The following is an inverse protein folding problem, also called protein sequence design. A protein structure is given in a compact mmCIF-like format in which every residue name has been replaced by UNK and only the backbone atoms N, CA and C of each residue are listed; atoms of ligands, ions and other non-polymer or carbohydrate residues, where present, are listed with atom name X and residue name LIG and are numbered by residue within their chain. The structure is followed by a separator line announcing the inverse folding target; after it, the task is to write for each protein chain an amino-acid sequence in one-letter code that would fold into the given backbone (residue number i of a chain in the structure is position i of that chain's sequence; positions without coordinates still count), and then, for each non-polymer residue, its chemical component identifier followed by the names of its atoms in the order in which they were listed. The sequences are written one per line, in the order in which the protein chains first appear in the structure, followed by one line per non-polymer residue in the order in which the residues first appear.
data_IF_001317411292
#
_entry.id   IF_001317411292
#
_cell.length_a   1.000
_cell.length_b   1.000
_cell.length_c   1.000
_cell.angle_alpha   90.00
_cell.angle_beta   90.00
_cell.angle_gamma   90.00
#
_symmetry.space_group_name_H-M   'P 1'
#
loop_
_entity.id
_entity.type
_entity.pdbx_description
1 polymer ?
#
# COMPACT_ATOMS: atom_id res chain seq x y z
N UNK A 1 -23.69 -27.64 16.79
CA UNK A 1 -22.47 -26.62 16.84
C UNK A 1 -22.06 -26.59 15.63
N UNK A 2 -22.24 -25.10 14.91
CA UNK A 2 -22.01 -24.60 13.37
C UNK A 2 -20.53 -25.68 13.45
N UNK A 3 -20.30 -26.38 13.07
CA UNK A 3 -19.21 -26.87 11.67
C UNK A 3 -18.29 -25.89 11.37
N UNK A 4 -16.74 -25.32 12.14
CA UNK A 4 -16.71 -24.83 11.28
C UNK A 4 -15.09 -25.50 11.00
N UNK A 5 -14.33 -25.16 9.82
CA UNK A 5 -13.27 -26.18 9.06
C UNK A 5 -12.43 -25.70 8.97
N UNK A 6 -10.93 -25.96 8.46
CA UNK A 6 -9.59 -25.68 8.99
C UNK A 6 -9.68 -24.41 7.82
N UNK A 7 -9.97 -24.54 6.53
CA UNK A 7 -9.95 -23.35 5.79
C UNK A 7 -10.85 -22.22 6.10
N UNK A 8 -12.28 -22.57 6.51
CA UNK A 8 -12.83 -21.02 7.00
C UNK A 8 -12.11 -20.44 8.18
N UNK A 9 -11.34 -21.14 9.19
CA UNK A 9 -10.35 -20.63 10.50
C UNK A 9 -9.40 -19.99 9.73
N UNK A 10 -8.65 -20.73 9.13
CA UNK A 10 -6.92 -19.53 8.38
C UNK A 10 -7.64 -19.11 7.57
N UNK A 11 -9.11 -18.43 6.75
CA UNK A 11 -9.26 -17.51 5.96
C UNK A 11 -9.81 -16.29 6.68
N UNK A 12 -9.92 -16.25 7.97
CA UNK A 12 -10.13 -15.64 9.50
C UNK A 12 -9.34 -15.09 9.93
N UNK A 13 -8.05 -15.93 9.90
CA UNK A 13 -6.89 -15.53 10.76
C UNK A 13 -6.10 -14.47 9.31
N UNK A 14 -6.31 -15.03 8.29
CA UNK A 14 -5.43 -13.95 7.07
C UNK A 14 -6.53 -12.41 7.11
N UNK A 15 -8.44 -12.75 7.20
CA UNK A 15 -8.62 -11.35 7.16
C UNK A 15 -8.06 -10.30 8.60
N UNK A 16 -8.09 -10.92 9.64
CA UNK A 16 -7.58 -10.15 11.17
C UNK A 16 -6.27 -9.59 10.72
N UNK A 17 -5.90 -10.61 10.45
CA UNK A 17 -4.07 -9.77 9.96
C UNK A 17 -4.29 -8.71 9.20
N UNK A 18 -4.60 -8.86 7.72
CA UNK A 18 -4.77 -7.86 6.69
C UNK A 18 -5.78 -6.64 7.52
N UNK A 19 -6.90 -7.16 8.11
CA UNK A 19 -7.36 -5.70 9.24
C UNK A 19 -5.86 -4.84 9.82
N UNK A 20 -5.31 -5.81 10.69
CA UNK A 20 -4.17 -5.35 11.73
C UNK A 20 -3.50 -4.03 10.84
N UNK A 21 -3.18 -5.02 9.71
CA UNK A 21 -2.06 -4.27 8.68
C UNK A 21 -2.90 -2.60 7.88
N UNK A 22 -3.93 -3.18 7.64
CA UNK A 22 -4.79 -1.94 6.97
C UNK A 22 -4.90 -0.43 8.28
N UNK A 23 -5.31 -1.56 9.52
CA UNK A 23 -5.15 -0.08 10.88
C UNK A 23 -3.66 0.53 11.03
N UNK A 24 -2.31 -0.50 11.28
CA UNK A 24 -1.18 0.11 11.05
C UNK A 24 -0.90 1.60 10.10
N UNK A 25 -0.99 1.27 8.72
CA UNK A 25 -1.23 2.07 7.80
C UNK A 25 -2.00 3.30 8.48
N UNK A 26 -2.61 3.27 8.49
CA UNK A 26 -4.41 4.20 9.12
C UNK A 26 -3.80 5.12 9.82
N UNK A 27 -2.91 4.32 10.75
CA UNK A 27 -2.53 5.42 12.32
C UNK A 27 -1.47 5.92 11.38
N UNK A 28 -0.47 5.62 10.50
CA UNK A 28 0.39 6.51 10.32
C UNK A 28 0.34 7.36 9.25
N UNK A 29 -0.76 7.44 8.42
CA UNK A 29 -1.75 8.12 7.46
C UNK A 29 -2.41 8.89 8.51
N UNK A 30 -3.04 8.81 9.24
CA UNK A 30 -3.94 9.88 10.34
C UNK A 30 -2.80 10.65 10.97
N UNK A 31 -1.71 10.37 11.77
CA UNK A 31 -0.30 10.98 12.01
C UNK A 31 -0.19 11.92 11.68
N UNK A 32 0.58 11.42 10.01
CA UNK A 32 0.74 12.82 8.66
C UNK A 32 -0.01 13.82 8.83
N UNK A 33 -1.16 12.96 8.33
CA UNK A 33 -2.08 14.51 8.28
C UNK A 33 -2.85 15.48 9.77
N UNK A 34 -2.88 14.67 10.69
CA UNK A 34 -2.67 15.75 12.23
C UNK A 34 -1.36 16.65 11.92
N UNK A 35 -0.32 15.85 12.08
CA UNK A 35 1.16 17.01 12.28
C UNK A 35 0.77 17.54 10.73
N UNK A 36 0.53 17.72 9.78
CA UNK A 36 0.56 18.42 8.11
C UNK A 36 -0.14 19.84 9.05
N UNK A 37 -1.80 19.56 10.00
CA UNK A 37 -2.73 20.31 10.20
C UNK A 37 -1.82 20.88 11.27
N UNK A 38 -1.75 20.64 11.85
CA UNK A 38 -0.47 21.13 13.10
C UNK A 38 0.57 22.48 12.61
N UNK A 39 1.34 21.75 11.82
CA UNK A 39 2.08 22.95 11.29
C UNK A 39 1.60 24.21 10.78
N UNK A 40 0.49 23.77 9.75
CA UNK A 40 -0.14 24.83 9.00
C UNK A 40 -1.19 25.80 10.22
N UNK A 41 -1.26 25.43 11.45
CA UNK A 41 -1.93 25.83 12.12
C UNK A 41 -0.97 27.02 12.85
N UNK A 42 -0.02 26.28 13.66
CA UNK A 42 1.40 27.27 13.81
C UNK A 42 2.35 28.33 13.24
N UNK A 43 2.34 27.96 11.97
CA UNK A 43 2.86 28.71 10.98
C UNK A 43 1.45 29.86 10.55
N UNK A 44 -0.22 30.08 10.81
CA UNK A 44 -0.74 30.88 11.06
C UNK A 44 -0.67 31.87 11.56
N UNK A 45 -0.54 30.91 13.27
CA UNK A 45 0.11 31.89 14.56
C UNK A 45 0.64 32.76 14.56
N UNK A 46 1.98 32.38 14.21
CA UNK A 46 3.14 32.98 13.91
C UNK A 46 3.22 34.10 12.62
N UNK A 47 2.46 33.68 11.90
CA UNK A 47 1.88 35.21 10.74
C UNK A 47 0.98 35.74 11.85
N UNK A 48 0.14 35.89 12.52
CA UNK A 48 -1.14 36.39 12.97
C UNK A 48 -0.25 37.40 14.39
N UNK A 49 1.06 36.72 14.91
CA UNK A 49 1.26 37.70 15.96
C UNK A 49 2.48 38.50 15.24
N UNK A 50 3.27 37.94 13.95
CA UNK A 50 3.99 39.05 13.36
C UNK A 50 3.32 40.09 13.28
N UNK A 51 1.92 40.21 12.15
CA UNK A 51 0.96 40.90 12.10
C UNK A 51 0.67 42.14 13.21
N UNK A 52 0.65 41.35 14.48
CA UNK A 52 0.35 42.21 15.55
C UNK A 52 1.56 43.51 15.56
N UNK A 53 2.73 42.38 16.01
CA UNK A 53 4.18 43.72 15.76
C UNK A 53 4.29 44.77 15.27
N UNK A 54 3.93 44.14 13.93
CA UNK A 54 4.22 45.37 12.47
C UNK A 54 2.78 46.11 12.73
N UNK A 55 1.72 46.13 13.05
CA UNK A 55 0.65 47.46 13.59
C UNK A 55 1.37 47.54 14.54
N UNK A 56 1.62 47.80 15.22
CA UNK A 56 2.09 48.61 16.52
C UNK A 56 3.07 49.00 16.30
N UNK A 57 4.44 48.85 15.23
CA UNK A 57 5.19 49.55 14.39
C UNK A 57 4.63 50.57 13.50
N UNK A 58 3.66 50.28 12.95
CA UNK A 58 2.83 51.27 12.15
C UNK A 58 2.17 52.22 12.65
N UNK A 59 1.63 51.88 13.86
CA UNK A 59 1.15 52.96 14.57
C UNK A 59 1.62 53.70 15.39
N UNK A 60 3.34 53.44 15.89
CA UNK A 60 4.33 54.03 16.23
C UNK A 60 4.72 55.13 14.98
N UNK A 61 4.99 54.79 14.06
CA UNK A 61 4.99 55.68 12.66
C UNK A 61 4.41 56.57 12.08
N UNK A 62 2.93 56.50 12.69
CA UNK A 62 1.61 57.30 12.26
C UNK A 62 2.09 58.21 13.28
N UNK A 63 2.02 58.02 14.67
CA UNK A 63 2.04 58.95 15.78
C UNK A 63 3.66 60.18 15.51
N UNK A 64 4.53 59.15 15.33
CA UNK A 64 5.70 60.10 15.07
C UNK A 64 5.81 60.81 13.32
N UNK A 65 4.85 60.30 12.43
CA UNK A 65 4.91 61.62 11.75
C UNK A 65 3.36 62.69 11.86
N UNK A 66 2.78 62.07 12.72
CA UNK A 66 1.75 63.43 12.96
C UNK A 66 2.51 63.81 14.03
N UNK A 67 3.20 63.77 15.00
CA UNK A 67 3.91 64.95 15.73
C UNK A 67 5.19 65.81 14.56
N UNK A 68 5.51 65.44 13.76
CA UNK A 68 6.28 65.67 12.60
C UNK A 68 5.40 66.90 12.02
N UNK A 69 4.50 65.96 11.57
CA UNK A 69 3.58 67.73 10.92
C UNK A 69 3.02 68.81 11.84
N UNK A 70 3.02 68.59 12.80
CA UNK A 70 2.45 69.37 13.89
C UNK A 70 3.24 70.51 14.22
N UNK A 71 5.04 70.18 14.39
CA UNK A 71 6.00 70.78 14.66
C UNK A 71 6.45 71.94 13.33
N UNK A 72 6.12 70.82 12.21
CA UNK A 72 6.22 71.97 11.08
C UNK A 72 5.59 72.66 10.65
N UNK A 73 3.89 72.54 10.80
CA UNK A 73 3.15 73.44 11.07
C UNK A 73 3.61 74.44 11.89
N UNK A 74 4.21 74.68 13.08
CA UNK A 74 4.27 75.48 13.72
C UNK A 74 5.62 76.53 13.74
N UNK A 75 6.50 75.53 12.95
CA UNK A 75 7.93 76.27 12.11
C UNK A 75 7.40 77.02 11.15
N UNK A 76 5.88 76.93 10.27
CA UNK A 76 5.65 77.83 9.32
C UNK A 76 5.04 78.70 10.28
N UNK A 77 4.10 78.92 11.30
CA UNK A 77 3.68 79.94 12.27
C UNK A 77 4.72 80.74 12.22
N UNK A 78 5.97 80.27 12.85
CA UNK A 78 7.02 81.01 13.47
C UNK A 78 7.44 81.76 12.24
N UNK A 79 8.39 81.11 10.99
CA UNK A 79 7.98 82.01 10.15
C UNK A 79 7.43 83.38 9.79
N UNK A 80 6.35 82.78 9.28
CA UNK A 80 5.39 83.90 8.95
C UNK A 80 5.42 85.16 10.03
N UNK A 81 5.33 84.70 11.27
CA UNK A 81 5.59 85.86 12.38
C UNK A 81 7.14 86.73 11.98
N UNK A 82 7.92 86.08 12.28
CA UNK A 82 9.56 86.79 11.15
C UNK A 82 9.53 87.16 10.18
N UNK A 83 8.85 86.95 8.84
CA UNK A 83 8.48 87.60 7.82
C UNK A 83 7.77 88.98 8.36
N UNK A 84 6.85 88.81 9.22
CA UNK A 84 5.69 89.77 9.08
C UNK A 84 6.74 91.18 10.27
N UNK A 85 7.62 90.59 10.99
CA UNK A 85 8.60 91.51 11.63
C UNK A 85 9.47 92.05 10.84
N UNK A 86 10.25 91.28 9.56
CA UNK A 86 11.05 91.69 8.91
C UNK A 86 10.67 92.48 8.18
N UNK A 87 9.31 92.49 7.19
CA UNK A 87 8.73 93.60 6.52
C UNK A 87 8.39 94.70 7.53
N UNK A 88 7.57 94.49 8.48
CA UNK A 88 7.48 95.83 8.95
C UNK A 88 8.96 96.79 9.65
N UNK A 89 10.30 96.15 9.71
CA UNK A 89 11.39 96.79 9.97
C UNK A 89 11.87 98.01 8.56
N UNK A 90 11.70 96.21 7.63
CA UNK A 90 11.77 97.82 6.16
C UNK A 90 10.87 98.92 5.78
N UNK A 91 9.74 98.47 6.11
CA UNK A 91 8.40 99.42 5.58
C UNK A 91 8.91 100.64 6.58
N UNK A 92 9.45 100.67 8.06
CA UNK A 92 9.87 101.40 8.69
C UNK A 92 11.24 102.21 8.28
N UNK A 93 11.80 101.31 7.77
CA UNK A 93 13.75 102.28 7.22
C UNK A 93 13.01 103.16 5.58
N UNK A 94 12.04 102.12 4.80
CA UNK A 94 12.07 103.14 3.82
C UNK A 94 11.01 104.43 4.29
N UNK A 95 9.95 104.57 5.49
CA UNK A 95 9.53 105.49 5.38
C UNK A 95 10.42 106.73 6.27
N UNK A 96 11.90 106.28 6.35
CA UNK A 96 12.46 107.62 7.18
C UNK A 96 12.83 108.24 6.05
N UNK A 97 13.20 109.96 6.40
CA UNK A 97 13.04 110.68 5.78
C UNK A 97 14.51 110.70 5.23
N UNK A 98 14.71 111.29 3.76
CA UNK A 98 15.79 111.96 3.35
C UNK A 98 17.05 112.16 4.27
N UNK A 99 18.38 111.85 3.90
CA UNK A 99 19.85 112.08 4.78
C UNK A 99 19.94 113.32 4.82
N UNK A 100 21.10 114.06 5.08
CA UNK A 100 21.34 115.76 4.94
C UNK A 100 21.99 115.79 3.63
N UNK A 101 21.98 115.49 2.69
CA UNK A 101 22.53 115.40 1.33
C UNK A 101 21.65 114.65 0.08
N UNK A 102 20.60 114.79 0.95
CA UNK A 102 19.76 114.38 -0.15
C UNK A 102 19.29 112.81 -0.35
N UNK A 103 19.92 112.17 0.02
CA UNK A 103 19.64 110.45 -0.78
C UNK A 103 18.87 109.58 0.57
N UNK A 104 18.42 108.94 -0.26
CA UNK A 104 17.12 107.87 0.37
C UNK A 104 18.26 106.82 1.39
N UNK A 105 17.26 106.44 2.82
CA UNK A 105 17.84 105.89 3.55
C UNK A 105 18.46 104.52 2.93
N UNK A 106 19.41 103.78 3.14
CA UNK A 106 20.13 103.12 2.79
C UNK A 106 19.52 101.73 3.57
N UNK A 107 18.25 100.80 2.70
CA UNK A 107 17.65 99.45 3.18
C UNK A 107 18.07 98.46 3.18
N UNK A 108 19.66 98.40 2.52
CA UNK A 108 19.73 97.33 1.79
C UNK A 108 19.67 95.56 3.32
N UNK A 109 20.22 96.43 4.40
CA UNK A 109 19.56 94.86 4.78
C UNK A 109 18.27 94.43 5.48
N UNK A 110 17.73 95.41 5.64
CA UNK A 110 16.61 95.05 6.06
C UNK A 110 15.46 94.66 4.45
N UNK A 111 16.26 94.96 3.31
CA UNK A 111 16.06 94.18 2.33
C UNK A 111 16.38 92.56 2.04
N UNK A 112 17.41 92.94 2.67
CA UNK A 112 18.16 90.85 2.73
C UNK A 112 17.67 90.07 3.88
N UNK A 113 17.31 90.92 5.19
CA UNK A 113 16.61 90.09 5.76
C UNK A 113 15.15 89.64 5.49
N UNK A 114 14.33 90.65 5.05
CA UNK A 114 13.06 90.40 4.12
C UNK A 114 12.78 89.13 3.22
N UNK A 115 13.94 89.30 2.56
CA UNK A 115 14.32 88.19 1.51
C UNK A 115 14.57 87.23 1.83
N UNK A 116 15.59 87.10 3.33
CA UNK A 116 15.62 85.57 3.48
C UNK A 116 14.31 85.24 4.86
N UNK A 117 13.89 86.15 5.13
CA UNK A 117 12.98 85.51 5.63
C UNK A 117 11.60 85.09 5.09
N UNK A 118 11.44 85.55 3.52
CA UNK A 118 10.57 85.17 2.88
C UNK A 118 11.49 83.74 2.20
N UNK A 119 12.33 83.51 1.85
CA UNK A 119 12.97 82.01 1.84
C UNK A 119 12.96 81.00 3.07
N UNK A 120 12.86 81.66 4.35
CA UNK A 120 12.31 80.94 5.36
C UNK A 120 10.93 80.38 5.33
N UNK A 121 10.33 81.11 5.00
CA UNK A 121 8.50 80.67 4.73
C UNK A 121 8.59 79.63 3.79
N UNK A 122 9.20 79.62 2.96
CA UNK A 122 8.94 79.14 1.30
C UNK A 122 9.29 77.61 1.59
N UNK A 123 10.46 77.49 2.91
CA UNK A 123 11.33 76.64 3.35
C UNK A 123 10.32 75.92 4.28
N UNK A 124 9.51 76.39 4.94
CA UNK A 124 9.08 75.91 6.22
C UNK A 124 7.16 75.52 5.78
N UNK A 125 6.88 75.82 4.18
CA UNK A 125 5.86 75.37 3.54
C UNK A 125 6.50 74.23 3.14
N UNK A 126 7.60 73.87 2.40
CA UNK A 126 7.50 72.99 1.76
C UNK A 126 7.96 71.76 2.78
N UNK A 127 8.47 72.23 4.07
CA UNK A 127 8.84 70.97 5.03
C UNK A 127 7.32 70.25 5.50
N UNK A 128 6.76 71.07 6.02
CA UNK A 128 5.09 70.79 6.20
C UNK A 128 4.35 69.93 4.88
N UNK A 129 4.43 70.29 3.57
CA UNK A 129 3.98 69.79 2.61
C UNK A 129 4.45 68.49 2.62
N UNK A 130 5.88 68.17 2.82
CA UNK A 130 6.46 66.76 2.68
C UNK A 130 6.10 66.08 4.23
N UNK A 131 5.97 66.74 5.36
CA UNK A 131 5.71 66.17 6.83
C UNK A 131 4.28 65.83 6.89
N UNK A 132 3.25 66.82 5.78
CA UNK A 132 1.68 66.05 5.69
C UNK A 132 1.82 64.74 4.68
N UNK A 133 2.40 64.80 3.66
CA UNK A 133 2.56 63.82 2.60
C UNK A 133 3.31 62.71 3.58
N UNK A 134 4.10 62.77 4.13
CA UNK A 134 4.52 61.37 5.28
C UNK A 134 3.91 60.67 6.07
N UNK A 135 2.73 61.42 6.89
CA UNK A 135 1.91 61.01 7.76
C UNK A 135 0.97 60.74 6.96
N UNK A 136 0.10 60.93 5.61
CA UNK A 136 -0.34 60.30 5.18
C UNK A 136 -0.15 59.20 4.64
N UNK A 137 1.19 58.96 4.18
CA UNK A 137 1.52 57.38 3.93
C UNK A 137 1.69 56.42 5.34
N UNK A 138 1.99 57.03 6.32
CA UNK A 138 2.36 56.16 7.62
C UNK A 138 0.79 56.01 8.09
N UNK A 139 -0.41 56.87 7.41
CA UNK A 139 -1.82 56.03 7.67
C UNK A 139 -2.18 55.45 6.98
N UNK A 140 -1.81 55.63 5.44
CA UNK A 140 -2.34 54.32 4.95
C UNK A 140 -1.47 52.85 5.17
N UNK A 141 -0.20 52.91 5.64
CA UNK A 141 0.70 52.02 6.19
C UNK A 141 -0.44 51.23 7.37
N UNK A 142 -0.62 51.85 8.37
CA UNK A 142 -1.51 51.17 9.56
C UNK A 142 -2.36 50.30 8.63
N UNK A 143 -3.28 50.91 7.86
CA UNK A 143 -4.40 50.91 7.53
C UNK A 143 -4.16 49.23 6.48
N UNK A 144 -2.92 49.51 5.88
CA UNK A 144 -2.95 48.13 5.63
C UNK A 144 -2.26 47.10 6.44
N UNK A 145 -1.94 47.50 7.77
CA UNK A 145 -0.86 46.17 8.65
C UNK A 145 -2.56 46.02 9.61
N UNK A 146 -3.27 46.74 9.45
CA UNK A 146 -4.98 46.48 9.73
C UNK A 146 -5.68 45.05 9.25
N UNK A 147 -5.24 45.53 8.01
CA UNK A 147 -5.94 44.50 6.75
C UNK A 147 -5.28 43.24 7.00
N UNK A 148 -4.03 43.13 7.10
CA UNK A 148 -3.26 41.96 7.31
C UNK A 148 -3.64 41.38 8.66
N UNK A 149 -3.40 41.78 9.54
CA UNK A 149 -4.11 41.03 11.05
C UNK A 149 -4.79 40.60 11.05
N UNK A 150 -6.16 41.30 10.70
CA UNK A 150 -7.58 40.75 10.50
C UNK A 150 -7.33 39.67 9.33
N UNK A 151 -6.82 39.50 8.48
CA UNK A 151 -6.49 38.25 7.37
C UNK A 151 -5.95 37.52 8.15
N UNK A 152 -4.69 37.45 8.71
CA UNK A 152 -3.85 36.41 9.44
C UNK A 152 -4.85 35.63 10.47
N UNK A 153 -5.75 36.35 11.41
CA UNK A 153 -6.22 35.88 12.31
C UNK A 153 -6.98 35.23 11.60
N UNK A 154 -8.04 35.41 10.78
CA UNK A 154 -8.91 35.13 10.28
C UNK A 154 -8.57 33.40 9.42
N UNK A 155 -6.97 33.37 8.61
CA UNK A 155 -6.30 32.28 8.12
C UNK A 155 -6.02 31.13 9.58
N UNK A 156 -5.67 31.71 10.86
CA UNK A 156 -5.48 31.37 12.02
C UNK A 156 -6.57 30.68 12.61
N UNK A 157 -7.69 31.30 12.57
CA UNK A 157 -9.05 30.35 12.75
C UNK A 157 -9.69 29.02 11.85
N UNK A 158 -9.34 29.71 10.93
CA UNK A 158 -9.26 28.68 9.97
C UNK A 158 -8.49 27.28 9.93
N UNK A 159 -7.42 27.47 10.48
CA UNK A 159 -6.17 26.57 9.96
C UNK A 159 -6.44 25.41 11.95
N UNK A 160 -7.12 26.39 12.86
CA UNK A 160 -7.55 25.32 14.19
C UNK A 160 -8.68 24.61 13.75
N UNK A 161 -9.51 25.47 13.10
CA UNK A 161 -10.78 24.51 12.53
C UNK A 161 -10.59 23.16 12.00
N UNK A 162 -9.92 23.76 10.94
CA UNK A 162 -8.99 22.51 10.12
C UNK A 162 -7.94 21.27 10.77
N UNK A 163 -7.54 21.89 11.21
CA UNK A 163 -6.57 20.90 12.99
C UNK A 163 -7.58 19.93 13.58
N UNK A 164 -8.63 20.96 14.33
CA UNK A 164 -9.78 20.50 15.01
C UNK A 164 -10.19 19.13 14.42
N UNK A 165 -11.22 19.50 13.42
CA UNK A 165 -11.60 18.50 12.25
C UNK A 165 -10.73 17.51 11.74
N UNK A 166 -8.98 17.91 11.54
CA UNK A 166 -8.20 16.49 11.55
C UNK A 166 -8.22 15.26 12.44
N UNK A 167 -8.66 15.91 13.59
CA UNK A 167 -7.88 15.30 14.72
C UNK A 167 -9.20 14.10 15.05
N UNK A 168 -10.45 14.96 15.02
CA UNK A 168 -11.78 14.18 15.30
C UNK A 168 -11.92 12.91 14.07
N UNK A 169 -11.81 13.50 13.14
CA UNK A 169 -11.76 12.47 11.88
C UNK A 169 -10.91 11.22 11.99
N UNK A 170 -9.49 11.50 12.16
CA UNK A 170 -8.59 10.84 11.96
C UNK A 170 -9.00 9.59 13.64
N UNK A 171 -9.41 9.70 14.87
CA UNK A 171 -9.91 9.09 15.91
C UNK A 171 -11.37 8.77 15.91
N UNK A 172 -11.73 8.52 15.18
CA UNK A 172 -13.67 8.17 14.62
C UNK A 172 -12.88 6.96 13.91
N UNK A 173 -12.16 7.55 12.91
CA UNK A 173 -11.90 6.17 11.99
C UNK A 173 -10.62 5.53 12.55
N UNK A 174 -10.10 5.36 13.50
CA UNK A 174 -8.92 4.50 14.03
C UNK A 174 -10.03 3.60 15.27
N UNK A 175 -11.02 3.93 16.06
CA UNK A 175 -11.75 3.47 16.86
C UNK A 175 -12.22 3.00 16.07
N UNK A 176 -13.01 3.16 14.76
CA UNK A 176 -13.83 2.45 13.89
C UNK A 176 -13.43 0.87 13.65
N UNK A 177 -12.00 1.00 13.05
CA UNK A 177 -11.18 0.06 12.54
C UNK A 177 -10.77 -0.75 14.00
N UNK A 178 -10.47 0.19 15.00
CA UNK A 178 -9.93 -0.88 16.28
C UNK A 178 -11.21 -2.01 16.35
N UNK A 179 -12.21 -1.07 16.81
CA UNK A 179 -13.58 -2.05 16.89
C UNK A 179 -13.98 -3.47 16.11
N UNK A 180 -13.52 -3.03 14.68
CA UNK A 180 -13.23 -3.89 13.59
C UNK A 180 -12.64 -5.25 14.04
N UNK A 181 -11.85 -5.07 14.01
CA UNK A 181 -10.07 -5.60 15.08
C UNK A 181 -10.75 -6.81 16.57
N UNK A 182 -11.42 -6.01 16.86
CA UNK A 182 -11.58 -6.24 18.23
C UNK A 182 -12.74 -7.22 18.25
N UNK A 183 -13.37 -7.13 17.51
CA UNK A 183 -14.65 -8.01 16.95
C UNK A 183 -14.23 -9.31 16.30
N UNK A 184 -13.02 -9.24 15.25
CA UNK A 184 -12.27 -10.10 14.40
C UNK A 184 -11.66 -10.98 15.15
N UNK A 185 -10.39 -10.41 15.80
CA UNK A 185 -10.03 -11.58 17.40
C UNK A 185 -11.10 -12.22 17.93
N UNK A 186 -12.37 -11.46 18.31
CA UNK A 186 -13.01 -12.25 19.27
C UNK A 186 -13.70 -13.49 18.37
N UNK A 187 -14.54 -13.56 17.39
CA UNK A 187 -14.77 -14.19 16.63
C UNK A 187 -13.62 -14.97 16.26
N UNK A 188 -12.55 -15.15 15.56
CA UNK A 188 -11.49 -16.10 15.39
C UNK A 188 -10.47 -16.79 16.50
N UNK A 189 -11.10 -15.72 17.79
CA UNK A 189 -10.38 -16.93 18.86
C UNK A 189 -12.05 -18.27 18.77
N UNK A 190 -13.40 -17.66 19.13
CA UNK A 190 -14.12 -18.35 18.83
C UNK A 190 -14.28 -19.85 18.15
N UNK A 191 -13.64 -19.02 16.79
CA UNK A 191 -13.74 -20.41 15.24
C UNK A 191 -12.61 -21.03 15.52
N UNK A 192 -11.37 -20.61 16.38
CA UNK A 192 -10.25 -21.57 16.53
C UNK A 192 -10.65 -22.85 17.95
N UNK A 193 -11.31 -22.18 18.68
CA UNK A 193 -12.23 -22.90 19.84
C UNK A 193 -13.05 -24.38 19.46
N UNK A 194 -13.93 -23.99 18.29
CA UNK A 194 -14.75 -24.67 17.72
C UNK A 194 -13.90 -25.87 16.92
N UNK A 195 -12.88 -24.78 16.31
CA UNK A 195 -11.96 -25.88 15.49
C UNK A 195 -11.68 -27.16 16.13
N UNK A 196 -10.94 -26.95 17.20
CA UNK A 196 -10.26 -27.04 18.29
C UNK A 196 -11.32 -28.42 19.06
N UNK A 197 -12.15 -28.17 19.44
CA UNK A 197 -13.21 -29.14 19.83
C UNK A 197 -13.83 -30.21 18.45
N UNK A 198 -13.84 -29.45 17.63
CA UNK A 198 -14.12 -30.21 16.17
C UNK A 198 -12.89 -31.85 16.02
N UNK A 199 -11.87 -31.24 15.60
CA UNK A 199 -10.39 -31.61 15.49
C UNK A 199 -10.20 -33.08 16.95
N UNK A 200 -10.47 -32.85 18.19
CA UNK A 200 -10.53 -33.66 19.57
C UNK A 200 -11.64 -34.44 19.17
N UNK A 201 -12.42 -34.60 18.59
CA UNK A 201 -13.46 -35.55 18.57
C UNK A 201 -13.57 -36.29 16.95
N UNK A 202 -12.68 -35.73 15.81
CA UNK A 202 -12.61 -36.22 14.71
C UNK A 202 -11.21 -36.44 14.13
N UNK A 203 -10.53 -37.81 14.54
CA UNK A 203 -9.86 -38.04 14.36
C UNK A 203 -8.92 -37.69 12.82
N UNK A 204 -9.98 -38.16 11.69
CA UNK A 204 -9.69 -38.05 10.39
C UNK A 204 -9.19 -36.60 10.20
N UNK A 205 -9.89 -35.87 10.47
CA UNK A 205 -9.86 -34.65 10.29
C UNK A 205 -8.72 -34.09 11.16
N UNK A 206 -7.90 -34.37 12.28
CA UNK A 206 -7.06 -33.82 13.03
C UNK A 206 -5.98 -34.55 12.18
N UNK A 207 -5.93 -35.99 11.57
CA UNK A 207 -4.94 -36.14 10.74
C UNK A 207 -4.80 -35.69 9.89
N UNK A 208 -5.73 -34.81 9.39
CA UNK A 208 -5.52 -34.10 7.87
C UNK A 208 -4.92 -32.66 8.49
N UNK A 209 -5.54 -32.64 9.31
CA UNK A 209 -4.94 -30.97 9.70
C UNK A 209 -2.85 -30.90 9.93
N UNK A 210 -2.73 -32.69 10.32
CA UNK A 210 -1.48 -32.81 10.55
C UNK A 210 -1.14 -33.00 9.85
N UNK A 211 -1.52 -33.37 8.70
CA UNK A 211 -1.03 -33.73 7.07
C UNK A 211 -0.85 -31.84 6.24
N UNK A 212 -1.67 -31.27 6.10
CA UNK A 212 -1.64 -29.44 5.80
C UNK A 212 -0.57 -28.85 6.70
N UNK A 213 -0.08 -29.48 7.94
CA UNK A 213 0.36 -28.51 8.50
C UNK A 213 1.59 -28.81 9.18
N UNK A 214 2.25 -30.10 7.91
CA UNK A 214 3.21 -30.45 8.15
C UNK A 214 4.87 -29.82 8.45
N UNK A 215 5.31 -30.05 9.36
CA UNK A 215 6.61 -29.42 8.85
C UNK A 215 7.70 -30.54 9.20
N UNK A 216 8.71 -30.66 8.30
CA UNK A 216 9.53 -31.40 7.85
C UNK A 216 10.70 -31.24 9.30
N UNK A 217 10.98 -30.12 9.16
CA UNK A 217 11.88 -29.65 10.49
C UNK A 217 11.78 -30.20 11.53
N UNK A 218 10.33 -30.59 12.15
CA UNK A 218 10.06 -30.71 13.20
C UNK A 218 10.56 -32.77 13.30
N UNK A 219 9.78 -33.48 12.33
CA UNK A 219 10.06 -34.57 11.81
C UNK A 219 11.60 -34.99 12.22
N UNK A 220 12.84 -34.33 11.69
CA UNK A 220 14.29 -33.97 11.56
C UNK A 220 14.50 -35.53 11.29
N UNK A 221 15.89 -34.89 10.02
CA UNK A 221 16.81 -35.76 9.64
C UNK A 221 16.04 -35.21 7.89
N UNK A 222 16.40 -36.68 7.04
CA UNK A 222 16.60 -36.41 5.45
C UNK A 222 15.12 -37.14 5.00
N UNK A 223 14.22 -35.96 4.21
CA UNK A 223 13.11 -36.55 3.24
C UNK A 223 13.42 -37.81 2.22
N UNK A 224 12.87 -38.68 2.60
CA UNK A 224 12.97 -39.82 2.05
C UNK A 224 11.91 -40.42 0.67
N UNK A 225 11.92 -41.05 -0.41
CA UNK A 225 10.94 -41.31 -1.22
C UNK A 225 9.89 -42.14 -0.83
N UNK A 226 9.40 -42.49 0.67
CA UNK A 226 8.63 -43.07 1.39
C UNK A 226 7.62 -42.41 2.00
N UNK A 227 8.77 -41.17 2.71
CA UNK A 227 7.77 -39.97 3.08
C UNK A 227 6.76 -39.30 2.04
N UNK A 228 7.89 -38.91 1.05
CA UNK A 228 7.23 -38.22 -0.02
C UNK A 228 5.93 -39.25 -0.73
N UNK A 229 5.92 -40.45 -1.01
CA UNK A 229 5.23 -41.15 -1.72
C UNK A 229 3.82 -40.95 -0.18
N UNK A 230 4.37 -41.26 0.91
CA UNK A 230 3.35 -41.68 1.75
C UNK A 230 2.10 -40.19 1.79
N UNK A 231 2.67 -38.71 2.05
CA UNK A 231 2.40 -37.60 1.42
C UNK A 231 1.23 -37.42 0.35
N UNK A 232 1.87 -38.13 -0.75
CA UNK A 232 0.87 -38.16 -1.64
C UNK A 232 -0.11 -39.24 -2.26
N UNK A 233 -0.06 -40.08 -1.15
CA UNK A 233 -0.95 -41.30 -1.40
C UNK A 233 -2.58 -40.81 0.02
N UNK A 234 -3.22 -39.86 -0.37
CA UNK A 234 -4.24 -39.49 0.58
C UNK A 234 -5.53 -40.74 0.34
N UNK A 235 -5.39 -41.02 1.69
CA UNK A 235 -6.93 -41.52 1.54
C UNK A 235 -8.68 -40.45 1.10
N UNK A 236 -9.57 -41.45 0.61
CA UNK A 236 -10.57 -40.95 -0.06
C UNK A 236 -11.13 -39.83 1.10
N UNK A 237 -11.12 -40.01 1.95
CA UNK A 237 -11.88 -38.96 3.13
C UNK A 237 -10.70 -37.68 3.55
N UNK A 238 -9.24 -37.71 2.92
CA UNK A 238 -8.41 -36.82 3.01
C UNK A 238 -8.41 -36.10 1.60
N UNK A 239 -8.69 -36.74 0.70
CA UNK A 239 -9.23 -36.17 -0.78
C UNK A 239 -10.15 -35.39 -0.90
N UNK A 240 -11.46 -35.67 -0.07
CA UNK A 240 -12.47 -34.67 -0.51
C UNK A 240 -12.33 -33.50 0.75
N UNK A 241 -11.72 -33.83 1.67
CA UNK A 241 -11.00 -32.92 2.63
C UNK A 241 -10.31 -31.77 1.98
N UNK A 242 -9.16 -31.95 1.25
CA UNK A 242 -8.77 -31.35 0.62
C UNK A 242 -9.32 -30.85 -0.55
N UNK A 243 -10.20 -31.10 -1.75
CA UNK A 243 -10.80 -30.13 -2.34
C UNK A 243 -11.93 -29.40 -1.45
N UNK A 244 -12.67 -29.70 -0.17
CA UNK A 244 -13.28 -28.91 0.78
C UNK A 244 -12.42 -27.43 1.03
N UNK A 245 -10.90 -28.18 1.64
CA UNK A 245 -10.06 -27.28 1.54
C UNK A 245 -9.93 -26.06 0.36
N UNK A 246 -9.35 -26.62 -0.65
CA UNK A 246 -9.16 -25.86 -1.81
C UNK A 246 -10.36 -24.89 -1.92
N UNK A 247 -11.34 -25.43 -2.08
CA UNK A 247 -13.16 -24.67 -2.43
C UNK A 247 -13.06 -23.55 -1.55
N UNK A 248 -11.93 -23.48 -0.31
CA UNK A 248 -12.43 -22.20 0.49
C UNK A 248 -11.77 -21.33 0.52
N UNK A 249 -9.97 -22.04 0.10
CA UNK A 249 -9.11 -21.15 0.29
C UNK A 249 -8.18 -20.94 -1.06
N UNK A 250 -8.98 -21.32 -2.10
CA UNK A 250 -8.69 -20.97 -3.67
C UNK A 250 -9.48 -20.35 -4.73
N UNK A 251 -9.79 -19.25 -4.39
CA UNK A 251 -11.10 -18.55 -5.63
C UNK A 251 -11.10 -19.38 -6.66
N UNK A 252 -10.10 -19.27 -7.49
CA UNK A 252 -10.07 -19.82 -8.84
C UNK A 252 -10.32 -21.34 -8.72
N UNK A 253 -10.03 -22.13 -8.10
CA UNK A 253 -10.43 -23.32 -8.08
C UNK A 253 -11.57 -24.00 -7.82
N UNK A 254 -12.23 -23.02 -6.36
CA UNK A 254 -14.14 -22.43 -6.22
C UNK A 254 -14.55 -22.05 -7.61
N UNK A 255 -14.00 -21.36 -8.54
CA UNK A 255 -14.89 -20.94 -9.84
C UNK A 255 -15.13 -21.99 -10.37
N UNK A 256 -13.84 -22.60 -10.61
CA UNK A 256 -14.06 -24.25 -11.55
C UNK A 256 -14.64 -25.24 -11.21
N UNK A 257 -14.79 -25.34 -9.87
CA UNK A 257 -15.75 -26.17 -9.10
C UNK A 257 -17.15 -25.98 -9.52
N UNK A 258 -17.83 -24.18 -9.48
CA UNK A 258 -19.06 -23.86 -9.27
C UNK A 258 -19.22 -24.64 -10.48
N UNK A 259 -18.57 -23.58 -11.73
CA UNK A 259 -19.11 -23.58 -13.40
C UNK A 259 -18.85 -25.50 -13.78
N UNK A 260 -18.40 -26.28 -12.95
CA UNK A 260 -18.79 -27.48 -13.34
C UNK A 260 -20.09 -28.22 -12.56
N UNK A 261 -20.36 -27.68 -11.59
CA UNK A 261 -21.90 -27.82 -10.82
C UNK A 261 -22.82 -27.31 -11.55
N UNK A 262 -22.80 -26.13 -12.17
CA UNK A 262 -24.06 -25.58 -12.94
C UNK A 262 -23.84 -26.01 -14.35
N UNK A 263 -22.65 -26.85 -14.95
CA UNK A 263 -22.89 -27.47 -15.83
C UNK A 263 -23.53 -28.72 -15.50
N UNK A 264 -23.48 -29.48 -14.26
CA UNK A 264 -24.08 -30.75 -14.13
C UNK A 264 -25.26 -30.38 -13.87
N UNK A 265 -25.74 -29.55 -13.19
CA UNK A 265 -27.33 -29.60 -13.20
C UNK A 265 -28.40 -28.96 -14.49
N UNK A 266 -27.68 -28.16 -15.56
CA UNK A 266 -28.00 -27.68 -16.42
C UNK A 266 -28.02 -29.08 -17.40
N UNK A 267 -27.56 -29.83 -17.73
CA UNK A 267 -27.11 -31.44 -18.46
C UNK A 267 -28.93 -32.12 -18.49
N UNK A 268 -29.05 -32.18 -19.29
CA UNK A 268 -30.21 -33.21 -19.50
C UNK A 268 -29.93 -33.97 -20.17
N UNK A 269 -30.20 -35.61 -19.56
CA UNK A 269 -29.75 -36.82 -19.31
C UNK A 269 -28.32 -36.93 -20.02
N UNK A 270 -28.02 -38.28 -20.75
CA UNK A 270 -26.55 -39.03 -20.19
C UNK A 270 -26.03 -38.54 -21.46
N UNK A 271 -26.05 -37.94 -22.16
CA UNK A 271 -25.02 -37.60 -23.30
C UNK A 271 -24.41 -36.05 -23.13
N UNK A 272 -25.56 -35.20 -22.46
CA UNK A 272 -24.91 -34.00 -21.62
C UNK A 272 -23.96 -34.07 -20.75
N UNK A 273 -24.64 -35.03 -19.93
CA UNK A 273 -23.75 -35.42 -18.34
C UNK A 273 -21.94 -35.51 -19.05
N UNK A 274 -22.33 -37.05 -19.62
CA UNK A 274 -21.25 -37.63 -19.97
C UNK A 274 -20.10 -36.51 -20.62
N UNK A 275 -20.64 -35.60 -21.71
CA UNK A 275 -19.94 -34.53 -21.85
C UNK A 275 -19.46 -33.57 -20.51
N UNK A 276 -19.97 -33.37 -19.55
CA UNK A 276 -19.16 -32.49 -18.67
C UNK A 276 -18.03 -33.46 -18.09
N UNK A 277 -19.06 -34.63 -17.78
CA UNK A 277 -17.68 -35.93 -17.16
C UNK A 277 -16.38 -36.14 -17.86
N UNK A 278 -15.95 -35.64 -19.15
CA UNK A 278 -15.08 -35.99 -19.86
C UNK A 278 -14.40 -34.37 -19.34
N UNK A 279 -14.98 -33.52 -19.73
CA UNK A 279 -14.05 -31.96 -18.99
C UNK A 279 -13.36 -31.82 -17.22
N UNK A 280 -14.83 -32.31 -16.68
CA UNK A 280 -14.17 -32.43 -15.18
C UNK A 280 -12.74 -33.35 -15.53
N UNK A 281 -12.60 -34.40 -15.92
CA UNK A 281 -11.42 -35.28 -15.86
C UNK A 281 -10.13 -35.20 -16.74
N UNK A 282 -10.90 -34.10 -17.45
CA UNK A 282 -9.16 -33.19 -18.45
C UNK A 282 -9.02 -31.63 -17.14
N UNK A 283 -10.05 -31.17 -17.15
CA UNK A 283 -9.46 -30.01 -16.58
C UNK A 283 -9.26 -29.79 -14.80
N UNK A 284 -10.61 -30.07 -13.79
CA UNK A 284 -10.64 -30.11 -13.14
C UNK A 284 -9.46 -31.10 -12.24
N UNK A 285 -9.54 -32.18 -12.30
CA UNK A 285 -9.38 -33.43 -11.90
C UNK A 285 -7.46 -33.50 -12.36
N UNK A 286 -7.27 -32.55 -13.61
CA UNK A 286 -5.35 -32.13 -13.56
C UNK A 286 -5.49 -31.17 -12.60
N UNK A 287 -6.07 -30.40 -12.10
CA UNK A 287 -5.60 -29.36 -11.21
C UNK A 287 -5.50 -29.73 -10.36
N UNK A 288 -6.79 -30.47 -9.54
CA UNK A 288 -6.56 -31.48 -8.47
C UNK A 288 -5.05 -32.30 -8.00
N UNK A 289 -4.85 -32.88 -9.03
CA UNK A 289 -3.44 -33.67 -9.17
C UNK A 289 -2.59 -32.77 -8.57
N UNK A 290 -2.09 -31.68 -9.37
CA UNK A 290 -1.24 -30.82 -8.69
C UNK A 290 -1.32 -30.02 -7.77
N UNK A 291 -2.69 -29.40 -7.56
CA UNK A 291 -2.77 -28.82 -6.08
C UNK A 291 -2.50 -29.80 -4.74
N UNK A 292 -2.78 -31.46 -4.94
CA UNK A 292 -2.23 -32.62 -4.08
C UNK A 292 -0.73 -32.41 -3.91
N UNK A 293 -0.15 -32.49 -4.85
CA UNK A 293 1.48 -32.23 -5.29
C UNK A 293 1.77 -31.06 -4.50
N UNK A 294 1.64 -30.07 -4.88
CA UNK A 294 1.68 -28.75 -3.99
C UNK A 294 1.36 -28.61 -3.21
N UNK A 295 0.62 -29.18 -2.34
CA UNK A 295 0.05 -28.86 -0.65
C UNK A 295 1.19 -30.55 0.06
N UNK A 296 1.66 -31.51 -0.30
CA UNK A 296 2.18 -32.56 0.18
C UNK A 296 3.65 -31.97 0.01
N UNK A 297 4.20 -31.17 -0.83
CA UNK A 297 5.23 -30.89 -1.14
C UNK A 297 5.92 -29.25 -0.86
N UNK A 298 5.30 -28.58 -0.59
CA UNK A 298 5.17 -26.79 -0.54
C UNK A 298 6.18 -26.99 0.69
N UNK A 299 5.40 -27.65 2.05
CA UNK A 299 6.31 -27.63 2.76
C UNK A 299 7.91 -27.85 3.12
N UNK A 300 8.25 -28.37 2.22
CA UNK A 300 10.04 -28.73 1.82
C UNK A 300 10.49 -27.27 1.57
N UNK A 301 10.21 -26.17 1.39
CA UNK A 301 10.78 -24.94 0.68
C UNK A 301 10.53 -23.65 1.26
N UNK A 302 11.09 -23.00 1.79
CA UNK A 302 10.66 -21.39 2.03
C UNK A 302 10.11 -21.13 0.73
N UNK A 303 10.05 -20.95 -0.46
CA UNK A 303 9.48 -20.87 -1.49
C UNK A 303 9.09 -21.41 -2.54
N UNK A 304 8.13 -21.30 -3.02
CA UNK A 304 7.51 -22.07 -3.91
C UNK A 304 7.28 -20.77 -5.10
N UNK A 305 7.58 -21.48 -6.22
CA UNK A 305 7.18 -21.03 -8.04
C UNK A 305 6.09 -22.04 -8.29
N UNK A 306 5.08 -21.28 -8.98
CA UNK A 306 4.02 -22.31 -9.72
C UNK A 306 3.93 -21.81 -11.08
N UNK A 307 3.87 -22.58 -12.16
CA UNK A 307 4.34 -22.08 -14.14
C UNK A 307 5.16 -21.08 -14.30
N UNK A 308 6.68 -21.52 -13.34
CA UNK A 308 7.34 -20.99 -13.79
C UNK A 308 8.09 -20.91 -15.18
N UNK A 309 7.67 -19.68 -16.05
CA UNK A 309 8.67 -19.76 -17.99
C UNK A 309 10.03 -20.40 -17.86
N UNK A 310 10.85 -21.22 -18.33
CA UNK A 310 11.33 -21.52 -19.00
C UNK A 310 11.84 -21.33 -20.91
N UNK A 311 12.49 -20.80 -20.93
CA UNK A 311 12.63 -20.73 -22.63
C UNK A 311 13.68 -21.94 -22.73
N UNK A 312 13.50 -22.42 -23.65
CA UNK A 312 13.96 -23.39 -24.52
C UNK A 312 14.67 -23.73 -25.95
N UNK A 313 16.10 -23.17 -26.37
CA UNK A 313 16.54 -22.79 -27.37
C UNK A 313 16.14 -21.51 -27.55
N UNK A 314 16.97 -21.25 -29.19
CA UNK A 314 16.46 -19.51 -29.21
C UNK A 314 15.52 -19.55 -30.43
N UNK A 315 14.50 -20.27 -30.48
CA UNK A 315 13.29 -20.27 -31.22
C UNK A 315 12.36 -19.50 -30.80
N UNK A 316 12.54 -18.92 -29.38
CA UNK A 316 11.01 -18.62 -28.26
C UNK A 316 10.01 -19.32 -28.15
N UNK A 317 10.64 -21.08 -28.34
CA UNK A 317 9.58 -21.51 -27.40
C UNK A 317 10.19 -21.72 -25.88
N UNK A 318 8.86 -21.72 -25.18
CA UNK A 318 9.20 -22.33 -23.85
C UNK A 318 8.44 -23.40 -23.04
N UNK A 319 8.56 -23.90 -21.81
CA UNK A 319 8.07 -24.84 -20.82
C UNK A 319 7.50 -24.01 -19.69
N UNK A 320 6.67 -24.43 -19.13
CA UNK A 320 6.23 -24.22 -17.54
C UNK A 320 6.95 -25.09 -16.50
N UNK A 321 7.22 -25.28 -15.90
CA UNK A 321 7.36 -25.90 -14.52
C UNK A 321 6.45 -25.93 -13.73
N UNK A 322 5.85 -27.04 -13.22
CA UNK A 322 4.31 -26.54 -12.60
C UNK A 322 4.67 -26.56 -11.24
N UNK A 323 5.69 -26.90 -10.34
CA UNK A 323 6.46 -26.89 -9.14
C UNK A 323 7.44 -26.66 -8.58
N UNK A 324 8.33 -25.50 -8.96
CA UNK A 324 9.54 -25.17 -8.26
C UNK A 324 10.01 -24.91 -6.60
N UNK A 325 10.72 -25.22 -6.07
CA UNK A 325 10.40 -25.10 -4.37
C UNK A 325 12.25 -24.85 -4.68
N UNK A 326 12.27 -23.74 -4.12
CA UNK A 326 13.28 -22.98 -3.28
C UNK A 326 13.85 -23.25 -1.83
N UNK A 327 14.93 -22.69 -1.58
CA UNK A 327 15.24 -22.68 -0.38
C UNK A 327 14.74 -23.57 1.06
N UNK A 328 15.38 -25.36 0.35
CA UNK A 328 14.99 -26.11 0.94
C UNK A 328 15.07 -25.94 2.26
N UNK A 329 14.09 -26.71 3.11
CA UNK A 329 14.45 -26.54 4.47
C UNK A 329 15.07 -27.74 5.17
N UNK A 330 15.08 -28.74 4.63
CA UNK A 330 15.76 -30.18 4.83
C UNK A 330 16.17 -30.79 3.50
N UNK A 331 17.14 -31.69 3.92
CA UNK A 331 17.42 -32.71 2.80
C UNK A 331 16.33 -33.16 1.83
N UNK A 332 16.19 -33.27 0.59
CA UNK A 332 15.40 -34.06 -0.26
C UNK A 332 15.99 -35.17 -1.04
N UNK A 333 15.18 -36.29 -0.87
CA UNK A 333 16.16 -37.50 -1.55
C UNK A 333 14.64 -38.00 -2.09
N UNK A 334 15.09 -38.08 -3.70
CA UNK A 334 13.78 -38.59 -4.45
C UNK A 334 14.00 -39.94 -4.66
N UNK A 335 15.19 -40.12 -4.87
CA UNK A 335 15.88 -41.68 -5.24
C UNK A 335 17.25 -41.93 -5.36
N UNK A 336 17.85 -42.89 -5.87
CA UNK A 336 18.98 -43.01 -6.26
C UNK A 336 19.72 -42.49 -7.77
N UNK A 337 20.65 -41.70 -7.49
CA UNK A 337 21.60 -41.58 -8.85
C UNK A 337 21.69 -39.61 -8.97
N UNK A 338 22.65 -39.19 -9.67
CA UNK A 338 22.58 -37.81 -10.07
C UNK A 338 21.15 -37.09 -10.12
N UNK A 339 21.43 -35.83 -9.71
CA UNK A 339 19.95 -35.17 -9.67
C UNK A 339 18.89 -35.07 -8.68
N UNK A 340 18.88 -36.39 -8.29
CA UNK A 340 17.76 -37.17 -7.19
C UNK A 340 17.43 -36.78 -5.72
N UNK A 341 18.64 -35.63 -5.22
CA UNK A 341 18.81 -35.44 -4.25
C UNK A 341 19.02 -33.80 -3.79
N UNK A 342 18.76 -33.16 -2.75
CA UNK A 342 19.12 -31.83 -3.16
C UNK A 342 18.90 -31.55 -1.17
N UNK A 343 20.18 -30.52 -1.22
CA UNK A 343 20.77 -30.40 0.15
C UNK A 343 19.82 -29.21 1.19
N UNK A 344 19.52 -28.98 2.05
CA UNK A 344 19.52 -27.86 3.20
C UNK A 344 19.60 -26.84 2.07
N UNK A 345 19.00 -25.63 1.65
CA UNK A 345 18.79 -24.35 0.87
C UNK A 345 18.99 -24.65 -0.68
N UNK A 346 19.12 -26.06 -1.08
CA UNK A 346 18.72 -26.12 -2.41
C UNK A 346 17.52 -26.03 -2.50
N UNK A 347 17.16 -26.70 -4.27
CA UNK A 347 15.90 -26.40 -4.93
C UNK A 347 15.65 -28.02 -5.27
N UNK A 348 14.48 -27.63 -5.79
CA UNK A 348 13.54 -29.05 -6.17
C UNK A 348 12.23 -28.70 -7.40
N UNK A 349 13.03 -28.92 -8.57
CA UNK A 349 11.65 -29.23 -9.60
C UNK A 349 10.93 -30.16 -9.82
N UNK A 350 9.28 -30.08 -9.92
CA UNK A 350 8.46 -30.92 -10.35
C UNK A 350 7.50 -30.34 -11.31
N UNK A 351 7.18 -31.31 -12.15
CA UNK A 351 6.14 -31.56 -13.41
C UNK A 351 5.34 -32.60 -12.86
N UNK A 352 3.81 -32.59 -13.27
CA UNK A 352 2.63 -33.38 -12.73
C UNK A 352 1.80 -33.83 -13.54
N UNK A 353 1.88 -35.35 -13.85
CA UNK A 353 1.08 -35.91 -14.97
C UNK A 353 -0.26 -36.90 -14.09
N UNK A 354 -1.12 -36.36 -14.65
CA UNK A 354 -2.06 -37.13 -13.85
C UNK A 354 -3.17 -37.86 -15.49
N UNK A 355 -3.06 -39.56 -15.27
CA UNK A 355 -3.62 -40.16 -16.08
C UNK A 355 -3.46 -41.53 -16.54
N UNK A 356 -4.34 -41.94 -17.39
CA UNK A 356 -4.14 -43.36 -17.53
C UNK A 356 -2.74 -44.20 -18.03
N UNK A 357 -2.29 -45.32 -17.76
CA UNK A 357 -1.30 -45.52 -18.20
C UNK A 357 -1.19 -44.98 -19.47
N UNK A 358 -1.49 -45.54 -20.56
CA UNK A 358 -1.48 -45.44 -22.34
C UNK A 358 -1.46 -43.72 -22.45
N UNK A 359 -2.43 -43.05 -21.79
CA UNK A 359 -2.08 -41.10 -21.77
C UNK A 359 -0.36 -40.81 -21.26
N UNK A 360 -0.26 -41.45 -20.29
CA UNK A 360 0.91 -41.30 -19.96
C UNK A 360 2.04 -41.62 -20.74
N UNK A 361 2.12 -42.43 -21.41
CA UNK A 361 3.23 -43.09 -22.36
C UNK A 361 2.73 -42.41 -23.67
N UNK A 362 1.38 -41.87 -24.05
CA UNK A 362 1.29 -40.87 -25.26
C UNK A 362 2.08 -39.60 -25.08
N UNK A 363 1.85 -39.15 -24.03
CA UNK A 363 2.86 -37.64 -23.04
C UNK A 363 4.16 -37.88 -23.23
N UNK A 364 5.17 -39.04 -23.11
CA UNK A 364 6.54 -39.13 -23.27
C UNK A 364 6.89 -37.75 -24.00
N UNK A 365 7.41 -37.71 -25.50
CA UNK A 365 7.82 -36.58 -25.98
C UNK A 365 8.02 -35.51 -25.41
N UNK A 366 6.27 -34.79 -24.95
CA UNK A 366 5.82 -33.97 -24.42
C UNK A 366 6.34 -33.67 -23.04
N UNK A 367 6.56 -34.74 -21.94
CA UNK A 367 7.43 -34.76 -20.47
C UNK A 367 8.68 -34.61 -20.88
N UNK A 368 9.17 -35.03 -21.82
CA UNK A 368 10.52 -35.27 -22.16
C UNK A 368 10.98 -33.53 -22.36
N UNK A 369 10.26 -32.75 -23.07
CA UNK A 369 10.15 -31.44 -23.79
C UNK A 369 10.05 -30.50 -22.36
N UNK A 370 9.28 -30.84 -21.11
CA UNK A 370 8.96 -30.17 -20.27
C UNK A 370 10.53 -30.19 -19.23
N UNK A 371 10.98 -31.30 -19.07
CA UNK A 371 12.38 -31.66 -18.67
C UNK A 371 13.17 -30.71 -19.06
N UNK A 372 13.18 -30.12 -19.66
CA UNK A 372 14.42 -28.88 -20.71
C UNK A 372 14.10 -27.61 -19.13
N UNK A 373 12.71 -27.32 -18.33
CA UNK A 373 12.54 -26.52 -17.43
C UNK A 373 13.09 -26.57 -16.31
N UNK A 374 13.38 -28.26 -16.28
CA UNK A 374 13.98 -28.36 -14.64
C UNK A 374 15.54 -28.20 -14.61
N UNK A 375 16.29 -28.60 -15.12
CA UNK A 375 17.67 -28.60 -15.50
C UNK A 375 18.65 -27.77 -14.46
N UNK A 376 18.50 -26.59 -13.81
CA UNK A 376 19.14 -25.62 -13.29
C UNK A 376 18.31 -26.03 -11.53
N UNK A 377 17.83 -26.99 -11.35
CA UNK A 377 16.94 -27.58 -10.15
C UNK A 377 18.21 -28.67 -9.64
N UNK A 378 18.78 -28.30 -8.30
CA UNK A 378 19.31 -29.26 -7.72
C UNK A 378 18.99 -30.87 -7.27
N UNK A 379 17.21 -30.70 -7.30
CA UNK A 379 16.95 -32.03 -7.65
C UNK A 379 15.61 -32.31 -8.34
N UNK A 380 15.55 -33.02 -9.58
CA UNK A 380 14.04 -32.98 -10.33
C UNK A 380 13.41 -34.08 -10.66
N UNK A 381 12.22 -34.31 -10.99
CA UNK A 381 11.79 -35.30 -11.50
C UNK A 381 10.41 -34.93 -11.92
N UNK A 382 9.44 -36.08 -12.80
CA UNK A 382 8.11 -35.82 -12.89
C UNK A 382 7.28 -37.19 -12.41
N UNK A 383 6.42 -36.37 -11.87
CA UNK A 383 5.67 -37.21 -10.49
C UNK A 383 4.12 -37.36 -11.61
N UNK A 384 3.85 -38.55 -11.22
CA UNK A 384 2.61 -38.89 -12.34
C UNK A 384 1.70 -40.04 -11.32
N UNK A 385 0.33 -40.31 -11.61
CA UNK A 385 -0.54 -40.87 -11.40
C UNK A 385 0.08 -42.60 -10.94
N UNK A 386 -0.34 -43.18 -10.21
CA UNK A 386 0.49 -44.87 -10.28
C UNK A 386 0.14 -45.55 -11.27
N UNK A 387 -0.50 -45.22 -12.27
CA UNK A 387 -1.70 -46.45 -13.17
C UNK A 387 -0.54 -46.58 -14.14
N UNK A 388 1.16 -45.71 -14.18
CA UNK A 388 2.22 -45.83 -14.65
C UNK A 388 2.18 -47.17 -14.74
N UNK A 389 2.37 -47.78 -13.39
CA UNK A 389 2.02 -49.47 -13.08
C UNK A 389 1.59 -50.34 -14.12
N UNK A 390 0.33 -49.79 -14.62
CA UNK A 390 -0.42 -50.63 -15.52
C UNK A 390 0.00 -50.83 -17.07
N UNK A 391 1.22 -50.14 -17.64
CA UNK A 391 1.82 -50.29 -18.43
C UNK A 391 2.69 -51.72 -18.87
N UNK A 392 3.07 -52.20 -20.18
CA UNK A 392 3.73 -53.62 -20.20
C UNK A 392 5.22 -52.89 -19.51
N UNK A 393 5.79 -53.75 -19.04
CA UNK A 393 7.28 -53.64 -18.38
C UNK A 393 8.18 -53.35 -19.38
N UNK A 394 7.52 -53.18 -21.22
CA UNK A 394 8.44 -52.71 -21.99
C UNK A 394 8.46 -51.07 -22.08
N UNK A 395 6.92 -50.65 -22.44
CA UNK A 395 6.61 -49.43 -21.81
C UNK A 395 6.99 -48.72 -20.80
N UNK A 396 6.78 -49.17 -19.49
CA UNK A 396 6.97 -48.68 -18.30
C UNK A 396 8.57 -48.09 -18.61
N UNK A 397 9.53 -49.28 -18.72
CA UNK A 397 10.93 -49.03 -18.90
C UNK A 397 11.04 -47.79 -20.06
N UNK A 398 10.95 -47.64 -21.33
CA UNK A 398 11.26 -47.07 -22.30
C UNK A 398 10.52 -45.70 -21.90
N UNK A 399 9.75 -45.60 -21.27
CA UNK A 399 9.23 -44.24 -21.03
C UNK A 399 9.96 -43.66 -19.25
N UNK A 400 10.50 -44.39 -18.37
CA UNK A 400 11.29 -44.05 -17.25
C UNK A 400 12.50 -44.22 -17.77
N UNK A 401 13.13 -44.59 -18.87
CA UNK A 401 14.74 -44.68 -19.23
C UNK A 401 14.48 -43.46 -20.11
N UNK A 402 14.12 -42.81 -21.24
CA UNK A 402 13.72 -41.42 -21.72
C UNK A 402 13.67 -40.23 -20.68
N UNK A 403 12.91 -40.51 -19.55
CA UNK A 403 12.52 -39.11 -18.73
C UNK A 403 13.76 -38.77 -17.83
N UNK A 404 14.39 -40.10 -17.37
CA UNK A 404 15.82 -40.12 -16.74
C UNK A 404 17.11 -39.64 -17.69
N UNK A 405 16.92 -39.90 -19.10
CA UNK A 405 17.82 -39.20 -20.18
C UNK A 405 17.57 -37.96 -20.32
N UNK A 406 16.38 -37.38 -20.25
CA UNK A 406 16.04 -35.86 -20.05
C UNK A 406 16.24 -35.39 -18.97
N UNK A 407 16.60 -35.87 -18.08
CA UNK A 407 17.20 -35.37 -16.60
C UNK A 407 16.06 -35.39 -15.41
N UNK A 408 14.43 -35.28 -15.76
CA UNK A 408 13.44 -35.66 -14.89
C UNK A 408 13.14 -36.92 -14.71
N UNK A 409 13.47 -38.02 -14.04
CA UNK A 409 12.83 -39.46 -13.25
C UNK A 409 11.26 -39.41 -13.34
N UNK A 410 10.83 -39.92 -13.83
CA UNK A 410 9.66 -40.27 -13.67
C UNK A 410 8.96 -41.37 -12.47
N UNK A 411 8.24 -41.12 -11.47
CA UNK A 411 7.87 -41.00 -10.25
C UNK A 411 6.78 -40.99 -10.09
N UNK A 412 6.28 -42.35 -9.87
CA UNK A 412 4.20 -42.45 -9.80
C UNK A 412 4.03 -42.93 -8.21
N UNK A 413 3.61 -41.50 -7.71
CA UNK A 413 3.17 -41.61 -6.58
C UNK A 413 1.94 -40.98 -6.42
N UNK A 414 1.05 -40.24 -7.08
CA UNK A 414 0.03 -39.73 -7.14
C UNK A 414 -0.94 -41.34 -7.00
N UNK A 415 -2.38 -40.41 -6.62
CA UNK A 415 -3.06 -41.58 -6.37
C UNK A 415 -3.60 -41.85 -8.03
N UNK A 416 -4.27 -42.40 -8.11
CA UNK A 416 -4.83 -43.46 -9.49
C UNK A 416 -5.83 -42.37 -9.89
N UNK A 417 -5.67 -42.24 -10.78
CA UNK A 417 -6.51 -41.45 -12.29
C UNK A 417 -8.10 -41.66 -11.71
N UNK A 418 -7.86 -42.87 -11.21
CA UNK A 418 -9.87 -43.37 -11.56
C UNK A 418 -10.69 -42.74 -9.94
N UNK A 419 -8.86 -42.54 -9.15
CA UNK A 419 -9.64 -42.48 -7.65
C UNK A 419 -9.71 -40.60 -7.51
N UNK A 420 -8.51 -40.03 -8.69
CA UNK A 420 -8.41 -38.98 -8.88
C UNK A 420 -10.27 -38.51 -9.39
N UNK A 421 -10.33 -39.46 -10.79
CA UNK A 421 -11.81 -39.06 -11.09
C UNK A 421 -12.56 -39.01 -10.22
N UNK A 422 -12.76 -39.86 -9.61
CA UNK A 422 -14.05 -40.79 -8.79
C UNK A 422 -14.40 -39.19 -7.95
N UNK A 423 -13.42 -38.95 -6.71
CA UNK A 423 -12.99 -37.91 -5.51
C UNK A 423 -13.88 -36.40 -6.17
N UNK A 424 -13.11 -36.28 -7.61
CA UNK A 424 -13.73 -34.67 -8.16
C UNK A 424 -15.09 -34.77 -8.78
N UNK A 425 -16.00 -36.24 -9.31
CA UNK A 425 -16.85 -36.06 -9.65
C UNK A 425 -18.28 -36.01 -8.51
N UNK A 426 -17.62 -36.76 -7.84
CA UNK A 426 -18.43 -36.64 -6.36
C UNK A 426 -18.84 -35.19 -5.41
N UNK A 427 -17.08 -34.76 -5.86
CA UNK A 427 -17.54 -33.14 -5.25
C UNK A 427 -18.10 -32.25 -6.00
N UNK A 428 -18.41 -32.85 -7.09
CA UNK A 428 -19.47 -32.13 -7.93
C UNK A 428 -20.90 -31.97 -7.73
N UNK A 429 -20.93 -33.22 -7.47
CA UNK A 429 -22.29 -33.93 -7.40
C UNK A 429 -22.71 -33.70 -5.76
N UNK A 430 -22.11 -33.59 -5.18
CA UNK A 430 -22.33 -33.51 -3.66
C UNK A 430 -24.02 -32.04 -3.53
N UNK A 431 -24.28 -31.01 -4.63
CA UNK A 431 -24.99 -30.27 -4.78
C UNK A 431 -26.40 -30.90 -5.08
N UNK A 432 -26.63 -32.10 -5.24
CA UNK A 432 -27.97 -32.50 -5.44
C UNK A 432 -28.57 -33.32 -4.31
N UNK A 433 -27.75 -33.63 -3.21
CA UNK A 433 -28.34 -34.23 -2.02
C UNK A 433 -28.65 -33.42 -0.64
N UNK A 434 -28.07 -32.29 -0.91
CA UNK A 434 -28.31 -30.73 0.21
C UNK A 434 -29.54 -29.70 -0.18
N UNK A 435 -30.36 -30.51 -1.12
CA UNK A 435 -31.55 -29.81 -1.71
C UNK A 435 -32.96 -30.26 -0.88
N UNK A 436 -33.47 -30.29 -0.12
CA UNK A 436 -34.40 -30.91 0.78
C UNK A 436 -35.90 -30.83 -0.18
#
# INVERSE_FOLDING_TARGET
MALVSIGQVENLEDLVRDLQAVHEALEASCRAQVALAEHKYEDAQNASRHSESLLDDAMQQELDAGQASEDAQQAVDTAYASLDAAESSLSSCIAQPLDKDGSSPDCSWEHDCADQARAEVDQACNALEQARADLERAMENRMAMERRLEMTRQAASMAAQALAHAQQECNARLLGVGQAIDLGVARLSAAQQALEAYLATHPVAADFRSWLKWDPVKQGGVVTPDVLRDRMNLSAEHRQMLQEYLYERNPEYRAKVDRFREQWVAAKGDVERNGVVRKVRIELCGEFGEQLARHALAPLGGRIETQGRTFVGDNGRYTKTDLLITDLRVPVVLGRGPGMGAPVGGSLALEVKCGKAQYLYAQKDHMVFQAEGHKQADAQCTLCSRDIKDLSPEKEKELRDALREAGSPLIGMLPSKNEIDLSCLDFIRQSQEEQP
#
